data_IF_938037345609
#
_entry.id   IF_938037345609
#
_cell.length_a   1.000
_cell.length_b   1.000
_cell.length_c   1.000
_cell.angle_alpha   90.00
_cell.angle_beta   90.00
_cell.angle_gamma   90.00
#
_symmetry.space_group_name_H-M   'P 1'
#
loop_
_entity.id
_entity.type
_entity.pdbx_description
1 polymer ?
#
# COMPACT_ATOMS: atom_id res chain seq x y z
N UNK A 1 -0.79 -38.66 -0.80
CA UNK A 1 -0.67 -38.17 -0.14
C UNK A 1 0.57 -37.14 -0.10
N UNK A 2 -0.20 -36.31 -0.10
CA UNK A 2 0.26 -34.61 -0.08
C UNK A 2 1.20 -34.01 1.09
N UNK A 3 2.45 -33.99 0.91
CA UNK A 3 3.52 -33.53 2.18
C UNK A 3 3.05 -32.48 2.47
N UNK A 4 2.94 -32.64 4.60
CA UNK A 4 2.42 -31.03 4.59
C UNK A 4 3.80 -30.52 5.26
N UNK A 5 5.04 -30.21 4.28
CA UNK A 5 6.31 -29.36 4.29
C UNK A 5 6.48 -28.01 3.81
N UNK A 6 7.09 -27.47 4.48
CA UNK A 6 7.41 -25.89 4.37
C UNK A 6 7.96 -25.68 2.80
N UNK A 7 7.06 -25.20 2.07
CA UNK A 7 8.00 -24.45 1.18
C UNK A 7 9.13 -23.58 1.73
N UNK A 8 10.02 -24.25 1.10
CA UNK A 8 11.65 -23.03 1.43
C UNK A 8 11.67 -21.64 1.04
N UNK A 9 11.91 -20.96 2.01
CA UNK A 9 12.20 -19.69 1.69
C UNK A 9 13.20 -18.75 0.00
N UNK A 10 13.15 -19.70 -0.83
CA UNK A 10 13.68 -19.41 -1.92
C UNK A 10 12.76 -19.63 -3.05
N UNK A 11 12.68 -18.23 -4.13
CA UNK A 11 12.17 -18.28 -5.29
C UNK A 11 13.03 -19.84 -5.71
N UNK A 12 12.03 -20.39 -6.60
CA UNK A 12 12.28 -21.77 -7.65
C UNK A 12 13.30 -21.71 -8.80
N UNK A 13 14.28 -21.89 -8.48
CA UNK A 13 15.52 -21.29 -9.68
C UNK A 13 14.93 -21.24 -10.86
N UNK A 14 14.90 -20.30 -11.71
CA UNK A 14 14.95 -20.07 -13.12
C UNK A 14 15.69 -20.82 -13.94
N UNK A 15 15.52 -21.61 -14.87
CA UNK A 15 16.14 -22.15 -16.05
C UNK A 15 16.87 -20.20 -17.12
N UNK A 16 18.24 -20.68 -16.85
CA UNK A 16 18.90 -20.00 -17.69
C UNK A 16 18.22 -19.88 -19.43
N UNK A 17 17.95 -18.78 -20.26
CA UNK A 17 18.00 -18.76 -21.71
C UNK A 17 18.64 -17.24 -21.91
N UNK A 18 18.61 -16.80 -23.20
CA UNK A 18 19.74 -16.48 -23.89
C UNK A 18 19.56 -14.88 -24.67
N UNK A 19 20.81 -14.20 -24.24
CA UNK A 19 20.76 -12.65 -25.11
C UNK A 19 19.97 -11.95 -25.42
N UNK A 20 19.92 -10.77 -24.33
CA UNK A 20 20.07 -9.67 -24.74
C UNK A 20 20.33 -8.36 -23.53
N UNK A 21 20.61 -7.48 -23.77
CA UNK A 21 21.12 -5.98 -23.25
C UNK A 21 21.44 -6.04 -22.18
N UNK A 22 22.34 -5.72 -21.21
CA UNK A 22 23.24 -5.58 -20.29
C UNK A 22 22.80 -4.04 -19.59
N UNK A 23 22.79 -3.33 -20.13
CA UNK A 23 22.21 -1.82 -19.55
C UNK A 23 20.96 -1.99 -19.11
N UNK A 24 19.70 -2.94 -19.70
CA UNK A 24 18.08 -2.88 -19.17
C UNK A 24 18.25 -3.35 -17.62
N UNK A 25 19.47 -4.26 -18.12
CA UNK A 25 19.81 -5.36 -16.46
C UNK A 25 19.89 -4.54 -15.27
N UNK A 26 20.75 -3.84 -15.40
CA UNK A 26 21.22 -3.03 -14.37
C UNK A 26 20.16 -1.83 -14.47
N UNK A 27 19.02 -1.14 -14.50
CA UNK A 27 18.32 -0.48 -14.43
C UNK A 27 17.49 -1.04 -13.68
N UNK A 28 16.92 -2.53 -14.32
CA UNK A 28 15.71 -3.37 -13.43
C UNK A 28 16.27 -4.08 -12.28
N UNK A 29 17.78 -4.17 -11.93
CA UNK A 29 18.19 -4.27 -10.71
C UNK A 29 18.04 -3.26 -9.72
N UNK A 30 18.43 -1.63 -10.09
CA UNK A 30 18.31 -0.71 -9.54
C UNK A 30 17.21 -0.48 -9.27
N UNK A 31 16.27 -0.71 -10.11
CA UNK A 31 14.66 -0.20 -9.68
C UNK A 31 14.29 -1.30 -8.38
N UNK A 32 14.19 -2.62 -8.69
CA UNK A 32 14.46 -3.76 -7.54
C UNK A 32 15.23 -3.43 -6.46
N UNK A 33 16.28 -3.32 -6.44
CA UNK A 33 16.77 -2.72 -4.58
C UNK A 33 15.90 -1.33 -3.91
N UNK A 34 15.72 0.06 -4.99
CA UNK A 34 15.26 0.86 -4.26
C UNK A 34 13.95 0.61 -3.95
N UNK A 35 12.89 0.19 -5.04
CA UNK A 35 11.95 0.06 -4.38
C UNK A 35 11.55 -1.48 -3.45
N UNK A 36 12.55 -2.16 -3.30
CA UNK A 36 12.60 -3.34 -2.56
C UNK A 36 12.98 -2.71 -1.08
N UNK A 37 14.00 -1.67 -1.22
CA UNK A 37 14.16 -0.39 0.17
C UNK A 37 13.07 0.09 0.67
N UNK A 38 12.11 0.46 -0.18
CA UNK A 38 10.83 1.63 0.05
C UNK A 38 9.82 0.50 -0.04
N UNK A 39 9.44 -0.35 -0.22
CA UNK A 39 8.25 -1.39 -0.57
C UNK A 39 8.18 -2.54 0.77
N UNK A 40 9.27 -2.45 1.47
CA UNK A 40 9.60 -3.62 2.41
C UNK A 40 8.19 -3.40 3.82
N UNK A 41 7.81 -2.24 3.97
CA UNK A 41 6.83 -1.78 4.56
C UNK A 41 5.46 -2.67 4.31
N UNK A 42 5.17 -2.62 2.57
CA UNK A 42 4.21 -3.19 2.20
C UNK A 42 4.02 -4.98 1.86
N UNK A 43 5.47 -4.77 1.57
CA UNK A 43 6.02 -6.73 2.29
C UNK A 43 5.80 -7.36 3.46
N UNK A 44 5.53 -6.28 4.33
CA UNK A 44 5.62 -7.31 5.67
C UNK A 44 4.07 -7.15 6.00
N UNK A 45 3.53 -5.34 5.64
CA UNK A 45 1.89 -6.07 5.66
C UNK A 45 1.47 -6.86 4.43
N UNK A 46 1.98 -7.32 3.69
CA UNK A 46 1.38 -7.87 2.59
C UNK A 46 1.20 -9.27 3.63
N UNK A 47 1.77 -9.97 4.64
CA UNK A 47 2.06 -11.27 4.98
C UNK A 47 0.86 -11.14 6.43
N UNK A 48 0.27 -10.10 6.24
CA UNK A 48 -0.93 -10.11 6.56
C UNK A 48 -2.27 -10.53 5.76
N UNK A 49 -2.99 -11.70 5.74
CA UNK A 49 -3.84 -11.85 5.10
C UNK A 49 -5.58 -11.40 5.59
N UNK A 50 -5.55 -10.29 6.22
CA UNK A 50 -6.76 -10.07 6.49
C UNK A 50 -7.34 -10.53 8.38
N UNK A 51 -8.05 -10.05 8.54
CA UNK A 51 -8.69 -10.36 10.02
C UNK A 51 -9.28 -12.01 9.18
N UNK A 52 -9.33 -13.00 10.35
CA UNK A 52 -9.56 -14.44 10.59
C UNK A 52 -11.38 -14.06 10.07
N UNK A 53 -11.69 -13.42 11.07
CA UNK A 53 -13.14 -13.59 10.32
C UNK A 53 -13.68 -13.07 9.35
N UNK A 54 -13.34 -12.02 8.53
CA UNK A 54 -13.20 -11.64 7.29
C UNK A 54 -12.82 -12.96 6.19
N UNK A 55 -11.96 -13.76 6.46
CA UNK A 55 -11.83 -15.11 5.74
C UNK A 55 -12.94 -15.87 5.77
N UNK A 56 -13.53 -16.29 6.99
CA UNK A 56 -14.29 -16.88 7.36
C UNK A 56 -15.91 -16.85 6.55
N UNK A 57 -15.98 -15.62 7.10
CA UNK A 57 -17.09 -14.74 6.80
C UNK A 57 -17.12 -14.80 4.37
N UNK A 58 -16.09 -14.97 4.00
CA UNK A 58 -16.26 -15.06 2.03
C UNK A 58 -16.06 -16.43 1.96
N UNK A 59 -15.46 -16.83 2.96
CA UNK A 59 -15.45 -19.22 2.62
C UNK A 59 -17.09 -19.29 2.97
N UNK A 60 -17.61 -19.20 3.91
CA UNK A 60 -19.17 -19.10 4.44
C UNK A 60 -20.30 -18.33 3.09
N UNK A 61 -20.17 -17.21 2.63
CA UNK A 61 -20.51 -16.62 1.46
C UNK A 61 -20.47 -17.67 0.36
N UNK A 62 -18.94 -18.41 -0.06
CA UNK A 62 -18.64 -19.26 -0.65
C UNK A 62 -18.79 -20.92 -0.93
N UNK A 63 -19.81 -21.27 0.15
CA UNK A 63 -20.27 -22.55 0.52
C UNK A 63 -18.75 -23.20 0.03
N UNK A 64 -17.70 -22.95 0.64
CA UNK A 64 -16.14 -23.71 1.10
C UNK A 64 -15.95 -23.76 2.10
N UNK A 65 -14.98 -24.91 2.37
CA UNK A 65 -14.61 -25.34 3.65
C UNK A 65 -13.75 -23.94 4.71
N UNK A 66 -13.05 -24.16 5.29
CA UNK A 66 -13.00 -22.92 6.28
C UNK A 66 -11.10 -23.07 6.06
N UNK A 67 -10.52 -24.30 5.60
CA UNK A 67 -9.44 -24.64 5.67
C UNK A 67 -9.23 -24.82 3.51
N UNK A 68 -10.41 -25.05 2.70
CA UNK A 68 -9.79 -24.71 1.42
C UNK A 68 -9.21 -23.85 0.78
N UNK A 69 -9.14 -22.26 1.60
CA UNK A 69 -7.81 -21.57 0.98
C UNK A 69 -6.30 -22.15 1.18
N UNK A 70 -5.49 -22.65 0.71
CA UNK A 70 -3.86 -23.23 1.35
C UNK A 70 -3.53 -22.61 2.62
N UNK A 71 -2.62 -23.28 3.08
CA UNK A 71 -2.25 -22.36 4.38
C UNK A 71 -0.78 -21.78 3.63
N UNK A 72 -1.12 -21.15 2.67
CA UNK A 72 0.32 -20.76 1.74
C UNK A 72 0.85 -19.60 2.75
N UNK A 73 2.35 -20.22 3.17
CA UNK A 73 3.16 -18.97 4.41
C UNK A 73 3.38 -17.33 3.56
N UNK A 74 3.81 -17.10 3.62
CA UNK A 74 3.83 -15.31 3.75
C UNK A 74 3.66 -14.44 2.17
N UNK A 75 2.49 -15.37 1.59
CA UNK A 75 1.99 -15.00 0.34
C UNK A 75 0.14 -15.13 -0.06
N UNK A 76 -0.63 -14.74 1.10
CA UNK A 76 -2.19 -14.68 1.13
C UNK A 76 -2.55 -13.97 0.24
N UNK A 77 -3.46 -13.38 -0.60
CA UNK A 77 -4.38 -13.02 -0.93
C UNK A 77 -5.03 -12.22 -0.03
N UNK A 78 -4.97 -10.98 -0.29
CA UNK A 78 -5.96 -10.07 1.02
C UNK A 78 -6.99 -10.34 0.86
N UNK A 79 -7.98 -10.57 1.99
CA UNK A 79 -9.03 -11.13 1.80
C UNK A 79 -10.15 -9.40 1.25
N UNK A 80 -9.99 -8.54 1.42
CA UNK A 80 -10.76 -7.73 0.56
C UNK A 80 -10.32 -7.84 -0.76
N UNK A 81 -9.08 -7.84 -1.70
CA UNK A 81 -9.19 -8.51 -2.99
C UNK A 81 -10.03 -9.49 -3.27
N UNK A 82 -10.01 -10.63 -2.50
CA UNK A 82 -10.53 -11.39 -3.05
C UNK A 82 -12.36 -11.59 -3.14
N UNK A 83 -12.64 -10.80 -1.82
CA UNK A 83 -14.43 -10.20 -1.57
C UNK A 83 -14.71 -9.45 -3.01
N UNK A 84 -13.61 -8.42 -3.42
CA UNK A 84 -13.85 -7.43 -4.67
C UNK A 84 -14.42 -8.03 -5.48
N UNK A 85 -13.14 -9.40 -5.76
CA UNK A 85 -13.53 -10.72 -7.09
C UNK A 85 -15.02 -10.90 -6.70
N UNK A 86 -15.12 -11.57 -5.85
CA UNK A 86 -16.74 -11.78 -5.53
C UNK A 86 -17.82 -11.00 -5.92
N UNK A 87 -17.72 -9.76 -5.56
CA UNK A 87 -18.63 -8.52 -5.78
C UNK A 87 -18.97 -8.74 -6.81
N UNK A 88 -17.43 -8.34 -7.70
CA UNK A 88 -17.45 -7.67 -8.91
C UNK A 88 -18.16 -8.96 -9.74
N UNK A 89 -18.13 -10.08 -9.82
CA UNK A 89 -18.46 -11.45 -10.40
C UNK A 89 -19.89 -11.47 -10.33
N UNK A 90 -20.69 -11.55 -9.21
CA UNK A 90 -22.00 -11.16 -8.53
C UNK A 90 -22.57 -10.43 -9.52
N UNK A 91 -22.22 -9.32 -9.70
CA UNK A 91 -22.77 -8.20 -10.26
C UNK A 91 -22.94 -7.88 -11.39
N UNK A 92 -21.65 -8.42 -12.50
CA UNK A 92 -21.02 -8.61 -13.98
C UNK A 92 -22.09 -9.39 -14.26
N UNK A 93 -22.07 -11.33 -13.53
CA UNK A 93 -22.08 -12.03 -14.15
C UNK A 93 -21.21 -12.43 -15.58
N UNK A 94 -19.78 -12.21 -15.44
CA UNK A 94 -18.99 -12.28 -16.79
C UNK A 94 -19.17 -13.28 -17.29
N UNK A 95 -19.63 -13.07 -18.29
CA UNK A 95 -18.79 -14.86 -19.39
C UNK A 95 -17.64 -15.00 -19.91
N UNK A 96 -16.52 -14.20 -19.56
CA UNK A 96 -15.11 -14.42 -19.59
C UNK A 96 -14.54 -13.60 -18.65
N UNK A 97 -13.78 -14.21 -18.03
CA UNK A 97 -13.07 -13.62 -16.84
C UNK A 97 -11.19 -13.71 -17.47
N UNK A 98 -10.69 -13.13 -17.01
CA UNK A 98 -9.21 -13.03 -17.30
C UNK A 98 -8.22 -13.03 -15.97
N UNK A 99 -7.27 -13.88 -15.67
CA UNK A 99 -6.43 -13.72 -14.20
C UNK A 99 -4.79 -13.88 -14.81
N UNK A 100 -4.29 -12.91 -14.30
CA UNK A 100 -3.16 -12.80 -14.25
C UNK A 100 -2.53 -13.28 -12.65
N UNK A 101 -1.64 -14.28 -12.60
CA UNK A 101 -0.60 -14.90 -11.21
C UNK A 101 -2.01 -16.12 -10.89
N UNK A 102 -2.15 -17.28 -11.14
CA UNK A 102 -3.25 -18.15 -10.59
C UNK A 102 -2.96 -18.33 -8.84
N UNK A 103 -3.93 -19.35 -8.26
CA UNK A 103 -3.37 -19.63 -7.00
C UNK A 103 -5.09 -18.85 -5.91
N UNK A 104 -5.04 -18.31 -4.87
CA UNK A 104 -6.42 -18.61 -3.85
C UNK A 104 -7.09 -17.59 -4.75
N UNK A 105 -6.95 -16.69 -5.83
CA UNK A 105 -8.24 -16.25 -6.10
C UNK A 105 -8.47 -16.59 -7.68
N UNK A 106 -7.77 -17.89 -8.18
CA UNK A 106 -8.30 -18.49 -8.71
C UNK A 106 -9.60 -19.51 -8.55
N UNK A 107 -9.19 -20.25 -7.16
CA UNK A 107 -10.76 -20.57 -6.56
C UNK A 107 -11.76 -19.82 -6.40
N UNK A 108 -11.11 -18.81 -5.46
CA UNK A 108 -12.82 -17.61 -5.52
C UNK A 108 -13.08 -17.85 -6.40
N UNK A 109 -12.60 -16.78 -7.45
CA UNK A 109 -13.25 -16.54 -8.91
C UNK A 109 -14.04 -17.63 -9.33
N UNK A 110 -13.45 -18.65 -9.69
CA UNK A 110 -14.07 -19.91 -10.17
C UNK A 110 -15.18 -20.53 -9.40
N UNK A 111 -15.21 -20.36 -8.10
CA UNK A 111 -16.42 -20.81 -7.18
C UNK A 111 -17.49 -19.57 -6.96
N UNK A 112 -16.79 -18.31 -7.21
CA UNK A 112 -17.92 -17.29 -7.18
C UNK A 112 -18.42 -17.34 -8.99
N UNK A 113 -18.03 -17.23 -10.09
CA UNK A 113 -18.35 -17.83 -11.42
C UNK A 113 -19.60 -18.85 -11.02
N UNK A 114 -19.15 -20.17 -10.35
CA UNK A 114 -20.35 -21.36 -10.21
C UNK A 114 -21.56 -21.04 -9.67
N UNK A 115 -21.65 -20.25 -8.50
CA UNK A 115 -22.58 -19.62 -8.03
C UNK A 115 -23.17 -18.83 -8.50
N UNK A 116 -22.69 -17.68 -9.38
CA UNK A 116 -23.74 -16.25 -9.69
C UNK A 116 -23.72 -15.91 -11.11
N UNK A 117 -23.86 -17.22 -11.85
CA UNK A 117 -24.00 -17.15 -13.31
C UNK A 117 -23.33 -17.98 -14.52
N UNK A 118 -22.17 -18.76 -13.58
CA UNK A 118 -21.46 -19.58 -14.88
C UNK A 118 -20.38 -18.64 -15.33
N UNK A 119 -19.98 -19.02 -16.74
CA UNK A 119 -19.13 -18.18 -17.15
C UNK A 119 -17.35 -18.99 -17.13
N UNK A 120 -16.31 -18.66 -17.93
CA UNK A 120 -15.27 -18.84 -17.91
C UNK A 120 -14.12 -18.18 -17.32
N UNK A 121 -13.34 -18.88 -16.48
CA UNK A 121 -12.15 -18.43 -16.05
C UNK A 121 -11.10 -19.11 -16.46
N UNK A 122 -10.56 -18.17 -17.13
CA UNK A 122 -8.91 -18.09 -18.34
C UNK A 122 -7.90 -17.60 -17.20
N UNK A 123 -7.16 -18.82 -16.73
CA UNK A 123 -5.83 -18.31 -15.84
C UNK A 123 -4.67 -18.89 -15.98
N UNK A 124 -3.54 -17.67 -16.29
CA UNK A 124 -3.13 -17.75 -16.40
C UNK A 124 -1.38 -17.18 -15.45
N UNK A 125 -0.42 -18.31 -15.01
CA UNK A 125 0.70 -18.32 -14.01
C UNK A 125 2.01 -18.56 -15.18
N UNK A 126 3.09 -18.23 -14.59
CA UNK A 126 4.37 -17.97 -15.09
C UNK A 126 5.58 -19.11 -14.57
N UNK A 127 4.68 -20.41 -13.93
CA UNK A 127 5.23 -21.56 -13.31
C UNK A 127 4.26 -22.34 -13.83
N UNK A 128 4.88 -23.64 -15.01
CA UNK A 128 4.35 -24.79 -15.31
C UNK A 128 3.71 -25.57 -14.31
N UNK A 129 4.89 -26.39 -13.36
CA UNK A 129 4.53 -27.01 -12.08
C UNK A 129 3.84 -26.19 -10.97
N UNK A 130 3.25 -25.04 -10.88
CA UNK A 130 2.52 -24.49 -10.35
C UNK A 130 1.21 -23.89 -10.94
N UNK A 131 1.17 -24.18 -12.38
CA UNK A 131 -0.06 -24.32 -12.81
C UNK A 131 -0.75 -26.05 -12.76
N UNK A 132 0.01 -26.90 -12.75
CA UNK A 132 -0.69 -27.87 -12.60
C UNK A 132 -1.05 -28.75 -11.19
N UNK A 133 -0.52 -28.19 -10.33
CA UNK A 133 -0.64 -28.40 -8.74
C UNK A 133 -1.45 -27.40 -8.78
N UNK A 134 -2.57 -26.27 -9.50
CA UNK A 134 -2.85 -25.72 -9.13
C UNK A 134 -4.87 -26.23 -9.76
N UNK A 135 -4.24 -26.43 -11.39
CA UNK A 135 -5.41 -26.82 -11.50
C UNK A 135 -5.94 -28.25 -11.03
N UNK A 136 -5.01 -29.37 -10.45
CA UNK A 136 -5.75 -30.83 -9.41
C UNK A 136 -6.11 -29.83 -8.36
N UNK A 137 -5.65 -28.72 -7.75
CA UNK A 137 -6.47 -28.70 -6.61
C UNK A 137 -7.31 -28.01 -6.81
N UNK A 138 -8.10 -27.04 -8.04
CA UNK A 138 -9.38 -26.52 -8.27
C UNK A 138 -10.35 -28.15 -8.78
N UNK A 139 -9.93 -28.56 -9.63
CA UNK A 139 -10.39 -29.99 -9.94
C UNK A 139 -10.98 -30.47 -8.44
N UNK A 140 -10.22 -31.11 -7.30
CA UNK A 140 -10.74 -31.60 -6.20
C UNK A 140 -11.52 -30.59 -5.60
N UNK A 141 -12.47 -29.72 -6.16
CA UNK A 141 -13.57 -28.86 -5.53
C UNK A 141 -14.46 -28.44 -6.61
N UNK A 142 -14.20 -29.45 -7.18
CA UNK A 142 -15.53 -29.70 -8.84
C UNK A 142 -15.86 -28.78 -9.62
N UNK A 143 -14.01 -27.74 -9.62
CA UNK A 143 -14.41 -26.40 -10.90
C UNK A 143 -13.48 -26.40 -11.81
N UNK A 144 -14.23 -26.45 -13.09
CA UNK A 144 -14.16 -26.60 -13.76
C UNK A 144 -13.12 -25.29 -14.38
N UNK A 145 -11.89 -25.00 -14.89
CA UNK A 145 -11.07 -23.36 -14.93
C UNK A 145 -10.29 -24.39 -16.25
N UNK A 146 -9.77 -22.75 -17.11
CA UNK A 146 -9.03 -22.70 -18.22
C UNK A 146 -7.96 -22.32 -17.58
N UNK A 147 -7.44 -22.75 -16.90
CA UNK A 147 -5.68 -23.01 -16.03
C UNK A 147 -4.72 -23.06 -17.10
N UNK A 148 -3.72 -22.27 -17.64
CA UNK A 148 -2.94 -21.70 -18.40
C UNK A 148 -1.19 -21.90 -18.22
N UNK A 149 -0.05 -22.40 -18.27
CA UNK A 149 1.42 -21.69 -18.33
C UNK A 149 1.34 -20.64 -19.44
N UNK A 150 2.27 -19.57 -18.77
CA UNK A 150 2.24 -18.19 -19.65
C UNK A 150 3.48 -17.75 -19.33
N UNK A 151 5.12 -18.57 -19.40
CA UNK A 151 6.11 -17.61 -19.29
C UNK A 151 6.42 -16.56 -19.37
N UNK A 152 7.00 -15.68 -18.56
CA UNK A 152 7.59 -14.41 -18.93
C UNK A 152 8.45 -13.82 -19.65
N UNK A 153 8.27 -13.91 -21.01
CA UNK A 153 9.47 -14.05 -22.20
C UNK A 153 8.79 -12.65 -22.62
N UNK A 154 7.59 -12.44 -22.94
CA UNK A 154 7.48 -10.99 -23.59
C UNK A 154 7.54 -9.90 -23.35
N UNK A 155 8.31 -8.74 -24.14
CA UNK A 155 8.52 -7.40 -23.66
C UNK A 155 7.72 -6.56 -24.18
N UNK A 156 7.42 -5.74 -22.96
CA UNK A 156 6.38 -4.62 -23.59
C UNK A 156 6.96 -3.21 -23.98
N UNK A 157 6.48 -2.58 -24.61
CA UNK A 157 7.13 -1.48 -25.10
C UNK A 157 7.35 -0.04 -24.54
N UNK A 158 6.20 -0.49 -23.30
CA UNK A 158 5.38 0.92 -22.53
C UNK A 158 5.76 0.58 -20.93
N UNK A 159 6.25 -0.93 -20.81
CA UNK A 159 6.47 -1.40 -19.57
C UNK A 159 7.67 -2.04 -19.23
N UNK A 160 8.40 -1.69 -18.46
CA UNK A 160 9.86 -2.89 -18.12
C UNK A 160 9.16 -3.97 -17.18
N UNK A 161 9.82 -5.00 -17.31
CA UNK A 161 9.94 -6.46 -17.03
C UNK A 161 9.38 -6.97 -17.97
N UNK A 162 9.95 -8.43 -17.94
CA UNK A 162 9.36 -9.45 -18.80
C UNK A 162 8.01 -9.67 -18.47
N UNK A 163 7.38 -9.76 -19.88
CA UNK A 163 5.43 -10.13 -19.36
C UNK A 163 5.32 -11.00 -19.92
N UNK A 164 3.79 -12.16 -19.00
CA UNK A 164 2.95 -12.99 -19.95
C UNK A 164 3.49 -13.15 -21.19
N UNK A 165 3.80 -14.72 -22.16
CA UNK A 165 3.66 -15.19 -23.06
C UNK A 165 2.14 -15.83 -23.17
N UNK A 166 0.96 -14.63 -23.17
CA UNK A 166 -0.55 -14.95 -23.60
C UNK A 166 -0.41 -15.35 -24.53
N UNK A 167 -1.34 -16.80 -24.15
CA UNK A 167 -2.29 -17.40 -25.60
C UNK A 167 -3.44 -17.62 -25.31
N UNK A 168 -4.58 -17.75 -26.80
CA UNK A 168 -5.75 -18.02 -26.84
C UNK A 168 -6.79 -17.33 -26.20
N UNK A 169 -6.81 -16.16 -25.62
CA UNK A 169 -6.95 -14.72 -24.94
C UNK A 169 -8.46 -15.07 -25.43
N UNK A 170 -9.63 -14.78 -24.69
CA UNK A 170 -10.90 -14.54 -25.30
C UNK A 170 -10.82 -13.16 -26.14
N UNK A 171 -12.35 -13.12 -27.39
CA UNK A 171 -12.62 -11.55 -28.10
C UNK A 171 -12.80 -10.86 -27.55
N UNK A 172 -13.89 -11.01 -25.75
CA UNK A 172 -13.97 -10.47 -25.11
C UNK A 172 -13.92 -10.54 -23.60
N UNK A 173 -13.35 -9.67 -22.79
CA UNK A 173 -12.72 -10.33 -21.52
C UNK A 173 -13.77 -9.13 -20.74
N UNK A 174 -15.01 -10.01 -19.90
CA UNK A 174 -15.89 -8.62 -18.69
C UNK A 174 -15.02 -8.26 -17.68
N UNK A 175 -14.22 -9.09 -16.67
CA UNK A 175 -13.43 -9.32 -15.66
C UNK A 175 -12.15 -9.43 -16.08
N UNK A 176 -10.94 -8.28 -15.54
CA UNK A 176 -9.49 -8.67 -15.57
C UNK A 176 -9.51 -8.64 -14.14
N UNK A 177 -8.39 -9.72 -13.67
CA UNK A 177 -7.83 -10.06 -12.19
C UNK A 177 -6.19 -9.84 -11.91
N UNK A 178 -5.68 -9.12 -11.82
CA UNK A 178 -4.54 -9.14 -11.87
C UNK A 178 -3.27 -8.97 -10.73
N UNK A 179 -2.99 -10.37 -10.33
CA UNK A 179 -2.07 -10.50 -8.66
C UNK A 179 -0.96 -10.88 -9.04
N UNK A 180 -0.53 -11.14 -10.75
CA UNK A 180 1.21 -11.33 -11.04
C UNK A 180 0.97 -10.61 -12.13
N UNK A 181 2.51 -10.71 -12.63
CA UNK A 181 3.71 -11.38 -12.02
C UNK A 181 4.32 -10.63 -10.70
N UNK A 182 4.94 -11.36 -9.99
CA UNK A 182 5.27 -10.79 -9.10
C UNK A 182 5.94 -9.40 -8.71
N UNK A 183 6.38 -8.32 -7.89
CA UNK A 183 7.02 -7.05 -7.95
C UNK A 183 8.63 -7.54 -8.30
N UNK A 184 8.83 -8.62 -7.98
CA UNK A 184 10.34 -9.22 -7.93
C UNK A 184 11.02 -9.36 -9.26
N UNK A 185 10.23 -9.43 -10.18
CA UNK A 185 9.96 -9.19 -11.92
C UNK A 185 10.37 -7.66 -12.47
N UNK A 186 9.67 -6.56 -11.92
CA UNK A 186 10.00 -5.70 -11.97
C UNK A 186 8.82 -4.47 -11.08
N UNK A 187 9.37 -3.35 -10.49
CA UNK A 187 8.06 -3.06 -9.81
C UNK A 187 6.71 -2.21 -10.57
N UNK A 188 6.80 -2.40 -11.98
CA UNK A 188 5.67 -1.65 -12.61
C UNK A 188 5.25 -2.71 -13.73
N UNK A 189 5.65 -3.98 -13.57
CA UNK A 189 5.60 -5.18 -14.38
C UNK A 189 4.39 -5.06 -14.71
N UNK A 190 3.24 -5.53 -13.73
CA UNK A 190 1.47 -5.74 -13.80
C UNK A 190 1.24 -4.48 -14.50
N UNK A 191 1.76 -3.07 -14.67
CA UNK A 191 1.58 -2.12 -15.94
C UNK A 191 1.35 -2.72 -17.01
N UNK A 192 1.98 -3.44 -17.60
CA UNK A 192 1.89 -4.37 -18.86
C UNK A 192 0.15 -5.08 -19.05
N UNK A 193 -0.08 -5.12 -17.98
CA UNK A 193 -1.25 -5.87 -17.82
C UNK A 193 -2.90 -5.04 -19.29
N UNK A 194 -2.26 -3.65 -19.34
CA UNK A 194 -3.04 -2.93 -20.05
C UNK A 194 -3.05 -3.13 -21.78
N UNK A 195 -2.43 -3.87 -22.09
CA UNK A 195 -2.30 -4.99 -23.27
C UNK A 195 -3.72 -5.48 -22.97
N UNK A 196 -4.41 -5.83 -22.49
CA UNK A 196 -5.61 -6.31 -22.64
C UNK A 196 -6.94 -5.31 -22.75
N UNK A 197 -6.81 -4.47 -22.21
CA UNK A 197 -8.15 -3.58 -22.06
C UNK A 197 -8.71 -3.31 -23.00
N UNK A 198 -8.08 -3.11 -24.34
CA UNK A 198 -8.70 -2.74 -25.89
C UNK A 198 -9.94 -4.21 -25.81
N UNK A 199 -9.61 -5.39 -25.06
CA UNK A 199 -10.80 -6.52 -25.17
C UNK A 199 -11.86 -6.18 -24.02
N UNK A 200 -11.39 -5.20 -23.14
CA UNK A 200 -12.71 -5.06 -21.87
C UNK A 200 -13.93 -4.92 -22.98
N UNK A 201 -14.87 -5.65 -22.65
CA UNK A 201 -16.79 -5.06 -22.64
C UNK A 201 -16.72 -3.64 -22.18
N UNK A 202 -17.78 -3.33 -22.49
CA UNK A 202 -18.45 -2.10 -22.39
C UNK A 202 -19.24 -2.47 -20.65
N UNK A 203 -18.72 -1.54 -19.85
CA UNK A 203 -18.58 -2.34 -18.27
C UNK A 203 -17.65 -3.14 -17.67
N UNK A 204 -17.19 -3.58 -18.48
CA UNK A 204 -16.29 -4.74 -18.36
C UNK A 204 -15.41 -3.75 -16.74
N UNK A 205 -14.74 -5.10 -15.84
CA UNK A 205 -13.79 -4.30 -15.00
C UNK A 205 -12.58 -4.94 -14.67
N UNK A 206 -11.50 -3.86 -14.60
CA UNK A 206 -9.66 -4.54 -14.13
C UNK A 206 -10.25 -4.50 -12.35
N UNK A 207 -9.38 -5.48 -12.03
CA UNK A 207 -9.01 -5.31 -10.46
C UNK A 207 -7.70 -5.49 -10.56
N UNK A 208 -6.39 -5.02 -9.46
CA UNK A 208 -5.36 -5.00 -9.50
C UNK A 208 -4.99 -5.16 -8.05
N UNK A 209 -4.71 -6.30 -7.80
CA UNK A 209 -3.70 -6.35 -6.27
C UNK A 209 -2.48 -5.55 -6.03
N UNK A 210 -2.62 -4.95 -4.24
CA UNK A 210 -1.72 -4.69 -4.03
C UNK A 210 -1.46 -3.02 -4.45
N UNK A 211 -2.68 -2.68 -4.56
CA UNK A 211 -2.53 -1.55 -6.07
C UNK A 211 -2.03 -0.26 -4.70
N UNK A 212 -1.91 -0.23 -3.35
CA UNK A 212 -1.48 0.74 -2.57
C UNK A 212 0.27 1.03 -2.38
N UNK A 213 0.88 -0.27 -3.34
CA UNK A 213 2.38 -0.28 -3.19
C UNK A 213 2.58 0.70 -4.14
N UNK A 214 4.05 1.16 -4.23
CA UNK A 214 4.28 2.43 -4.61
C UNK A 214 4.43 2.35 -6.20
N UNK A 215 4.73 1.19 -6.95
CA UNK A 215 4.49 0.32 -8.25
C UNK A 215 3.57 0.57 -9.00
N UNK A 216 2.21 -0.18 -7.98
CA UNK A 216 1.54 -0.01 -8.69
C UNK A 216 1.11 1.50 -8.41
N UNK A 217 1.15 1.79 -7.43
CA UNK A 217 0.46 3.83 -7.23
C UNK A 217 1.10 3.92 -9.03
N UNK A 218 2.69 3.92 -9.76
CA UNK A 218 2.49 4.50 -10.70
C UNK A 218 2.14 3.95 -11.70
N UNK A 219 1.51 2.80 -11.83
CA UNK A 219 0.73 1.90 -12.71
C UNK A 219 -0.45 2.62 -12.91
N UNK A 220 -1.25 2.53 -11.82
CA UNK A 220 -2.81 3.48 -11.54
C UNK A 220 -2.47 4.27 -12.58
N UNK A 221 -1.51 5.59 -11.90
CA UNK A 221 -1.37 6.84 -12.59
C UNK A 221 -1.38 6.93 -14.04
N UNK A 222 -0.54 5.98 -14.49
CA UNK A 222 -0.07 5.82 -16.39
C UNK A 222 -1.23 5.39 -16.83
N UNK A 223 -2.28 4.09 -16.38
CA UNK A 223 -3.49 3.66 -16.99
C UNK A 223 -4.50 4.78 -17.05
N UNK A 224 -4.51 5.28 -15.85
CA UNK A 224 -5.74 6.37 -16.07
C UNK A 224 -5.44 7.86 -17.07
N UNK A 225 -4.35 7.86 -17.15
CA UNK A 225 -3.77 8.64 -18.38
C UNK A 225 -4.20 8.07 -19.84
N UNK A 226 -3.58 7.07 -19.98
CA UNK A 226 -3.40 6.19 -21.08
C UNK A 226 -5.07 5.67 -21.34
N UNK A 227 -5.80 5.39 -20.78
CA UNK A 227 -7.29 4.66 -20.81
C UNK A 227 -8.38 5.70 -20.62
N UNK A 228 -8.47 7.08 -20.67
CA UNK A 228 -9.99 7.82 -19.79
C UNK A 228 -10.91 7.42 -20.05
N UNK A 229 -11.40 6.52 -20.64
CA UNK A 229 -12.83 5.66 -20.79
C UNK A 229 -12.66 4.67 -19.82
N UNK A 230 -11.84 4.35 -19.14
CA UNK A 230 -12.14 3.43 -17.71
C UNK A 230 -11.85 4.34 -16.31
N UNK A 231 -12.50 4.30 -15.66
CA UNK A 231 -12.40 5.02 -14.31
C UNK A 231 -11.69 4.15 -13.02
N UNK A 232 -10.95 4.59 -13.12
CA UNK A 232 -9.81 3.91 -11.95
C UNK A 232 -9.80 4.50 -10.43
N UNK A 233 -10.59 3.79 -9.59
CA UNK A 233 -10.53 4.01 -8.63
C UNK A 233 -9.95 3.07 -7.21
N UNK A 234 -9.14 3.87 -6.04
CA UNK A 234 -8.38 2.66 -5.55
C UNK A 234 -9.20 2.66 -4.01
N UNK A 235 -9.65 1.18 -3.73
CA UNK A 235 -10.56 0.80 -2.25
C UNK A 235 -9.67 0.90 -1.20
N UNK A 236 -9.97 1.35 -0.22
CA UNK A 236 -8.89 1.79 0.94
C UNK A 236 -9.35 0.37 1.85
N UNK A 237 -10.58 -0.95 1.34
CA UNK A 237 -10.92 -1.63 2.47
C UNK A 237 -10.10 -3.01 2.90
N UNK A 238 -8.75 -2.57 3.07
CA UNK A 238 -7.90 -3.87 3.74
C UNK A 238 -6.66 -2.86 3.45
N UNK A 239 -4.86 -3.64 3.90
CA UNK A 239 -3.85 -3.16 4.21
C UNK A 239 -3.21 -3.14 2.72
N UNK A 240 -3.76 -3.82 1.88
CA UNK A 240 -2.77 -3.39 0.37
C UNK A 240 -3.66 -2.96 -0.64
N UNK A 241 -4.74 -2.44 -0.09
CA UNK A 241 -5.22 -1.95 -1.38
C UNK A 241 -5.95 -2.62 -2.61
N UNK A 242 -6.84 -2.24 -3.40
CA UNK A 242 -7.37 -3.00 -4.77
C UNK A 242 -7.79 -1.72 -5.68
N UNK A 243 -7.07 -1.39 -6.69
CA UNK A 243 -7.34 -0.85 -7.94
C UNK A 243 -8.45 -1.60 -8.29
N UNK A 244 -9.59 -0.39 -8.78
CA UNK A 244 -11.00 -1.08 -9.53
C UNK A 244 -10.89 -0.15 -10.58
N UNK A 245 -10.72 -0.49 -11.44
CA UNK A 245 -11.35 0.63 -12.83
C UNK A 245 -12.25 -0.54 -13.93
N UNK A 246 -13.49 0.61 -13.94
CA UNK A 246 -14.66 0.57 -15.12
C UNK A 246 -14.53 1.15 -16.14
N UNK A 247 -15.07 0.24 -17.11
CA UNK A 247 -14.86 0.61 -18.60
C UNK A 247 -16.57 1.43 -18.85
N UNK A 248 -16.37 2.96 -18.94
CA UNK A 248 -17.63 3.22 -19.48
C UNK A 248 -18.41 2.92 -20.45
N UNK A 249 -19.11 2.58 -20.55
CA UNK A 249 -19.98 1.74 -21.80
C UNK A 249 -20.60 3.45 -22.72
N UNK A 250 -19.67 3.28 -23.89
CA UNK A 250 -19.22 4.97 -24.73
C UNK A 250 -20.65 4.71 -25.51
N UNK A 251 -21.74 4.16 -25.75
CA UNK A 251 -22.76 3.61 -26.60
C UNK A 251 -24.04 4.22 -25.61
N UNK A 252 -23.93 4.41 -24.08
CA UNK A 252 -25.17 4.52 -23.71
C UNK A 252 -25.29 6.51 -23.50
N UNK A 253 -26.38 6.98 -23.80
CA UNK A 253 -26.35 8.77 -23.83
C UNK A 253 -25.85 8.89 -22.00
N UNK A 254 -25.16 9.55 -22.17
CA UNK A 254 -24.40 10.24 -20.93
C UNK A 254 -26.27 10.81 -20.66
N UNK A 255 -26.60 10.02 -19.34
CA UNK A 255 -27.18 10.45 -18.06
C UNK A 255 -26.28 10.96 -17.47
N UNK A 256 -26.78 12.32 -17.63
CA UNK A 256 -26.21 13.66 -16.37
C UNK A 256 -27.25 13.08 -15.27
N UNK A 257 -26.41 12.49 -14.35
CA UNK A 257 -26.14 12.15 -12.96
C UNK A 257 -25.61 12.67 -12.26
N UNK A 258 -24.67 13.02 -12.74
CA UNK A 258 -23.22 13.79 -12.04
C UNK A 258 -22.85 15.42 -12.47
N UNK A 259 -23.72 15.65 -13.36
CA UNK A 259 -23.30 16.85 -12.93
C UNK A 259 -23.55 18.64 -12.67
N UNK A 260 -24.24 17.74 -11.37
CA UNK A 260 -25.21 18.77 -10.11
C UNK A 260 -24.01 18.54 -8.67
N UNK A 261 -23.05 17.73 -9.04
CA UNK A 261 -22.67 17.47 -7.61
C UNK A 261 -20.96 18.64 -7.35
N UNK A 262 -20.53 18.81 -8.83
CA UNK A 262 -18.94 19.16 -9.15
C UNK A 262 -18.53 20.31 -9.16
N UNK A 263 -19.80 20.89 -9.58
CA UNK A 263 -18.95 22.63 -10.12
C UNK A 263 -19.56 23.88 -8.91
N UNK A 264 -20.64 23.22 -8.50
CA UNK A 264 -20.71 23.98 -7.10
C UNK A 264 -20.42 24.22 -5.98
N UNK A 265 -19.04 23.51 -5.88
CA UNK A 265 -18.26 23.56 -4.73
C UNK A 265 -17.08 24.69 -4.92
N UNK A 266 -17.23 25.63 -6.24
CA UNK A 266 -15.61 25.79 -6.17
C UNK A 266 -16.43 27.69 -6.34
N UNK A 267 -17.88 27.90 -6.72
CA UNK A 267 -18.19 29.25 -6.50
C UNK A 267 -18.17 29.31 -5.26
N UNK A 268 -18.92 28.37 -4.63
CA UNK A 268 -19.54 29.08 -3.15
C UNK A 268 -17.88 28.90 -2.39
N UNK A 269 -16.63 28.64 -2.89
CA UNK A 269 -15.59 28.66 -2.35
C UNK A 269 -14.89 30.07 -2.49
N UNK A 270 -15.29 30.78 -3.50
CA UNK A 270 -14.48 32.23 -3.66
C UNK A 270 -15.51 33.26 -3.32
N UNK A 271 -16.99 33.28 -3.10
CA UNK A 271 -17.51 33.94 -2.99
C UNK A 271 -17.61 34.03 -0.94
N UNK A 272 -17.26 32.75 -0.39
CA UNK A 272 -17.30 32.67 1.14
C UNK A 272 -15.69 33.09 1.45
N UNK A 273 -14.38 32.80 0.70
CA UNK A 273 -13.72 33.52 0.79
C UNK A 273 -13.81 35.16 0.95
N UNK A 274 -14.13 35.15 0.01
CA UNK A 274 -14.67 37.09 -0.29
C UNK A 274 -14.97 37.35 0.62
N UNK A 275 -16.29 36.56 1.50
CA UNK A 275 -16.63 37.10 2.65
C UNK A 275 -16.06 37.23 3.76
N UNK A 276 -15.24 35.78 3.94
CA UNK A 276 -14.27 35.32 4.99
C UNK A 276 -12.96 36.45 5.29
N UNK A 277 -12.69 36.87 4.17
CA UNK A 277 -11.86 38.72 4.29
C UNK A 277 -12.58 39.91 4.43
N UNK A 278 -13.96 40.12 3.84
CA UNK A 278 -14.90 41.15 4.61
C UNK A 278 -15.14 41.10 5.47
N UNK A 279 -15.39 39.83 5.86
CA UNK A 279 -15.87 39.70 7.76
C UNK A 279 -14.72 39.18 8.90
N UNK A 280 -13.64 38.74 7.89
CA UNK A 280 -12.65 38.03 9.50
C UNK A 280 -11.76 39.26 9.76
N UNK A 281 -11.78 40.84 9.53
CA UNK A 281 -11.01 41.59 10.77
C UNK A 281 -11.77 42.05 11.84
N UNK A 282 -12.56 41.97 12.45
CA UNK A 282 -13.26 41.55 14.02
C UNK A 282 -13.98 40.29 14.40
N UNK A 283 -12.98 40.11 14.95
CA UNK A 283 -12.81 38.91 16.59
C UNK A 283 -11.91 38.41 16.98
N UNK A 284 -10.90 39.67 17.55
CA UNK A 284 -9.73 38.71 18.03
C UNK A 284 -10.29 38.90 19.60
N UNK A 285 -10.43 37.24 20.09
CA UNK A 285 -11.01 37.39 21.40
C UNK A 285 -12.52 36.13 21.55
N UNK A 286 -11.66 35.18 21.78
CA UNK A 286 -12.82 33.77 22.64
C UNK A 286 -13.80 33.34 21.27
N UNK A 287 -12.78 32.19 20.94
CA UNK A 287 -14.07 30.80 21.18
C UNK A 287 -12.96 29.70 19.99
N UNK A 288 -12.69 28.75 20.93
CA UNK A 288 -12.47 27.23 20.19
C UNK A 288 -11.01 27.12 19.51
N UNK A 289 -10.63 26.05 19.94
CA UNK A 289 -9.56 25.24 18.98
C UNK A 289 -9.76 24.97 17.72
N UNK A 290 -8.59 25.68 16.71
CA UNK A 290 -9.09 25.21 15.17
C UNK A 290 -8.73 23.84 14.97
N UNK A 291 -8.95 23.10 13.61
CA UNK A 291 -8.74 21.94 12.89
C UNK A 291 -7.31 22.36 13.04
N UNK A 292 -6.49 21.15 13.33
CA UNK A 292 -5.21 20.95 13.35
C UNK A 292 -5.51 20.61 11.68
N UNK A 293 -4.04 20.82 10.58
CA UNK A 293 -4.20 20.00 9.34
C UNK A 293 -4.36 19.16 9.20
N UNK A 294 -4.89 18.30 8.20
CA UNK A 294 -4.83 17.26 8.11
C UNK A 294 -3.19 16.38 8.45
N UNK A 295 -2.26 17.49 7.71
CA UNK A 295 -0.91 16.77 7.39
C UNK A 295 -0.15 16.40 9.06
N UNK A 296 -0.57 17.69 10.09
CA UNK A 296 -0.09 18.02 11.23
C UNK A 296 -0.68 16.61 12.18
N UNK A 297 -2.28 16.09 11.70
CA UNK A 297 -2.39 14.86 12.10
C UNK A 297 -1.71 13.47 11.60
N UNK A 298 -1.64 13.24 10.53
CA UNK A 298 -1.05 12.35 10.29
C UNK A 298 0.23 12.29 10.71
N UNK A 299 1.21 12.96 11.02
CA UNK A 299 2.83 12.83 11.60
C UNK A 299 2.28 12.56 12.77
N UNK A 300 1.26 13.28 13.77
CA UNK A 300 1.33 12.67 15.05
C UNK A 300 0.48 11.21 15.20
N UNK A 301 -0.27 11.44 14.40
CA UNK A 301 -0.37 9.51 14.57
C UNK A 301 0.93 8.60 14.37
N UNK A 302 1.84 9.02 13.41
CA UNK A 302 2.83 8.55 12.91
C UNK A 302 4.18 8.57 14.21
N UNK A 303 4.06 9.91 14.85
CA UNK A 303 4.94 9.81 16.30
C UNK A 303 4.34 8.87 17.22
N UNK A 304 3.45 8.71 17.33
CA UNK A 304 2.74 8.02 18.27
C UNK A 304 2.66 6.48 18.13
N UNK A 305 2.56 6.33 16.95
CA UNK A 305 2.86 4.74 16.28
C UNK A 305 4.41 4.30 16.52
N UNK A 306 5.07 5.05 16.00
CA UNK A 306 6.86 4.84 16.60
C UNK A 306 6.70 4.79 17.86
N UNK A 307 6.61 5.44 18.81
CA UNK A 307 6.41 5.25 20.31
C UNK A 307 6.33 3.62 20.92
N UNK A 308 5.16 3.37 19.82
CA UNK A 308 4.41 2.32 20.57
C UNK A 308 5.16 0.74 20.28
N UNK A 309 5.98 1.48 18.90
CA UNK A 309 7.00 0.23 18.45
C UNK A 309 8.23 0.21 19.11
N UNK A 310 8.79 1.04 19.60
CA UNK A 310 10.04 1.37 20.67
C UNK A 310 9.22 0.68 21.86
N UNK A 311 8.53 1.05 22.63
CA UNK A 311 7.85 0.66 24.10
C UNK A 311 7.62 -1.24 23.96
N UNK A 312 7.48 -2.08 22.97
CA UNK A 312 7.55 -2.98 22.92
C UNK A 312 8.34 -3.90 22.77
N UNK A 313 9.24 -2.80 21.70
CA UNK A 313 10.80 -3.78 21.55
C UNK A 313 11.86 -3.73 22.59
N UNK A 314 11.57 -2.61 23.43
CA UNK A 314 12.23 -2.54 24.34
C UNK A 314 11.69 -3.68 25.65
N UNK A 315 10.60 -4.57 25.76
CA UNK A 315 10.58 -5.48 26.01
C UNK A 315 10.92 -7.06 25.53
N UNK A 316 11.71 -6.67 24.22
CA UNK A 316 12.26 -8.37 23.82
C UNK A 316 13.75 -8.38 23.42
N UNK A 317 14.13 -9.51 24.64
CA UNK A 317 15.64 -9.44 24.42
C UNK A 317 16.53 -10.16 23.09
N UNK A 318 15.40 -10.27 21.96
CA UNK A 318 15.65 -10.74 20.83
C UNK A 318 16.05 -9.49 19.73
N UNK A 319 15.85 -8.51 20.00
CA UNK A 319 16.04 -6.89 19.38
C UNK A 319 16.89 -6.25 20.15
N UNK A 320 18.24 -6.03 19.06
CA UNK A 320 19.33 -5.31 19.68
C UNK A 320 18.85 -3.85 19.44
N UNK A 321 19.33 -3.20 20.69
CA UNK A 321 19.35 -2.30 20.34
C UNK A 321 20.15 -1.02 20.08
N UNK A 322 20.25 -0.25 19.00
CA UNK A 322 21.91 0.30 18.70
C UNK A 322 21.58 1.93 19.10
N UNK A 323 22.68 2.05 20.45
CA UNK A 323 22.63 3.62 20.53
C UNK A 323 23.69 4.44 20.08
N UNK A 324 23.84 3.60 19.25
CA UNK A 324 25.03 4.72 18.19
C UNK A 324 24.37 5.41 17.19
N UNK A 325 24.57 6.55 17.11
CA UNK A 325 24.13 8.08 16.27
C UNK A 325 24.94 8.39 16.26
N UNK A 326 25.15 8.25 14.82
CA UNK A 326 25.78 9.58 13.47
C UNK A 326 25.33 10.07 13.14
N UNK A 327 24.65 11.32 13.27
CA UNK A 327 23.74 12.45 12.91
C UNK A 327 24.29 12.32 11.19
N UNK A 328 25.14 12.83 10.70
CA UNK A 328 25.56 12.83 9.38
C UNK A 328 25.83 11.51 8.17
N UNK A 329 25.48 10.20 8.80
CA UNK A 329 25.32 9.49 8.02
C UNK A 329 23.63 9.13 7.28
N UNK A 330 23.06 9.91 8.84
CA UNK A 330 21.59 9.28 8.65
C UNK A 330 20.88 10.57 7.90
N UNK A 331 21.66 11.97 7.87
CA UNK A 331 21.40 12.81 6.76
C UNK A 331 21.68 12.78 5.73
N UNK A 332 23.33 11.94 5.24
CA UNK A 332 23.55 11.43 4.10
C UNK A 332 22.41 10.83 3.60
N UNK A 333 21.78 9.58 4.63
CA UNK A 333 21.43 8.54 3.68
C UNK A 333 19.41 8.30 3.66
N UNK A 334 19.21 9.44 4.87
CA UNK A 334 17.96 9.55 5.03
C UNK A 334 17.47 11.35 4.22
N UNK A 335 18.24 11.86 4.36
CA UNK A 335 17.87 13.65 4.33
C UNK A 335 17.37 13.76 5.35
N UNK A 336 16.84 13.18 6.58
CA UNK A 336 16.86 13.65 7.75
C UNK A 336 17.76 14.49 8.88
N UNK A 337 17.59 15.46 9.15
CA UNK A 337 18.29 16.43 9.84
C UNK A 337 17.74 16.09 11.18
N UNK A 338 18.91 15.55 12.04
CA UNK A 338 18.45 15.73 13.62
C UNK A 338 19.41 16.84 14.30
N UNK A 339 18.25 17.59 15.33
CA UNK A 339 18.61 18.54 15.89
C UNK A 339 19.48 18.37 17.02
N UNK A 340 20.47 19.20 17.66
CA UNK A 340 21.37 18.66 18.94
C UNK A 340 20.50 18.35 19.75
N UNK A 341 20.86 17.82 20.70
CA UNK A 341 20.31 17.36 21.88
C UNK A 341 21.34 17.61 23.52
N UNK A 342 20.47 18.06 24.32
CA UNK A 342 21.34 19.04 25.37
C UNK A 342 21.95 17.73 25.81
N UNK A 343 23.16 18.37 26.58
CA UNK A 343 24.26 17.89 27.03
C UNK A 343 23.47 16.82 28.76
N UNK A 344 24.21 15.65 28.29
CA UNK A 344 23.69 14.50 29.63
C UNK A 344 22.67 13.51 28.74
N UNK A 345 21.55 13.90 27.91
CA UNK A 345 20.95 13.00 27.43
C UNK A 345 21.62 11.86 26.65
N UNK A 346 21.46 10.85 26.96
CA UNK A 346 21.82 9.49 26.38
C UNK A 346 20.58 8.95 25.13
N UNK A 347 21.19 8.79 24.14
CA UNK A 347 19.89 7.69 23.31
C UNK A 347 20.74 6.62 23.49
N UNK A 348 19.51 6.02 23.92
CA UNK A 348 19.49 4.46 24.25
C UNK A 348 19.00 3.58 23.00
N UNK A 349 18.22 4.44 21.76
CA UNK A 349 18.03 3.17 20.85
C UNK A 349 17.85 4.36 19.58
N UNK A 350 18.00 3.84 18.86
CA UNK A 350 17.93 5.10 17.42
C UNK A 350 17.29 3.83 16.53
N UNK A 351 16.27 4.53 15.24
CA UNK A 351 15.41 3.70 14.05
C UNK A 351 15.10 4.29 13.34
N UNK A 352 15.52 3.93 12.25
CA UNK A 352 14.76 3.77 11.08
C UNK A 352 13.01 3.43 10.81
N UNK A 353 12.23 4.41 11.14
CA UNK A 353 10.76 3.91 10.95
C UNK A 353 9.72 4.46 9.43
N UNK A 354 9.38 3.67 8.86
CA UNK A 354 8.85 4.03 7.97
C UNK A 354 7.55 5.06 7.92
N UNK A 355 7.67 6.36 6.91
CA UNK A 355 6.36 6.96 7.31
C UNK A 355 5.44 6.80 5.79
N UNK A 356 4.73 7.19 5.39
CA UNK A 356 3.88 6.85 4.52
C UNK A 356 4.80 7.78 3.21
N UNK A 357 5.08 8.72 3.52
CA UNK A 357 6.00 9.62 2.06
C UNK A 357 7.45 9.79 2.22
N UNK A 358 7.86 9.51 3.66
CA UNK A 358 8.98 9.58 3.74
C UNK A 358 10.53 8.75 4.84
N UNK A 359 10.86 7.79 5.17
CA UNK A 359 11.85 7.55 5.66
C UNK A 359 11.88 8.49 6.81
N UNK A 360 11.47 8.36 8.21
CA UNK A 360 11.52 8.81 9.84
C UNK A 360 12.83 8.35 10.21
N UNK A 361 13.26 8.96 11.45
CA UNK A 361 13.57 8.65 12.69
C UNK A 361 12.95 8.43 13.44
N UNK A 362 12.93 7.78 14.28
CA UNK A 362 12.72 7.38 15.47
C UNK A 362 13.64 6.92 16.60
N UNK A 363 13.55 7.88 17.63
CA UNK A 363 15.00 7.70 18.95
C UNK A 363 14.38 7.41 20.46
N UNK A 364 14.44 6.50 20.79
CA UNK A 364 14.65 6.36 22.40
C UNK A 364 15.91 6.66 23.33
N UNK A 365 15.20 8.04 24.17
CA UNK A 365 16.42 8.58 24.68
C UNK A 365 15.99 8.91 26.14
N UNK A 366 17.34 8.94 27.27
CA UNK A 366 17.01 9.31 28.69
C UNK A 366 17.71 10.29 29.41
N UNK A 367 16.87 10.94 29.96
CA UNK A 367 17.54 12.54 30.47
C UNK A 367 18.39 12.13 31.97
N UNK A 368 19.35 12.99 32.16
CA UNK A 368 19.89 13.06 33.21
C UNK A 368 19.23 13.17 34.55
N UNK A 369 17.77 13.04 34.78
CA UNK A 369 16.90 12.73 35.57
C UNK A 369 16.08 11.53 35.81
N UNK A 370 16.59 10.46 34.62
CA UNK A 370 15.94 9.05 34.43
C UNK A 370 14.84 9.22 33.46
N UNK A 371 14.31 10.04 33.19
CA UNK A 371 13.04 10.64 31.75
C UNK A 371 12.79 10.30 30.92
N UNK A 372 12.21 9.13 30.59
CA UNK A 372 12.29 8.16 29.14
C UNK A 372 11.46 8.85 27.81
N UNK A 373 12.44 9.65 26.82
CA UNK A 373 11.62 9.94 26.09
C UNK A 373 11.62 9.03 24.47
N UNK A 374 10.84 9.53 24.30
CA UNK A 374 10.85 9.20 22.93
C UNK A 374 10.73 10.41 21.82
N UNK A 375 11.54 10.79 20.47
CA UNK A 375 11.76 11.64 20.18
C UNK A 375 11.78 10.99 18.21
N UNK A 376 11.12 11.94 17.50
CA UNK A 376 10.55 11.51 16.67
C UNK A 376 10.81 12.83 14.82
N UNK A 377 11.34 12.25 14.05
CA UNK A 377 11.84 13.03 13.09
C UNK A 377 11.39 12.86 11.46
N UNK A 378 10.54 14.02 11.12
CA UNK A 378 10.06 13.14 9.53
C UNK A 378 10.77 14.86 9.16
N UNK A 379 10.62 14.62 7.17
CA UNK A 379 10.37 15.87 6.22
C UNK A 379 9.28 16.62 6.64
N UNK A 380 9.25 17.86 6.66
CA UNK A 380 8.51 18.89 6.09
C UNK A 380 7.75 19.08 5.21
N UNK A 381 6.72 18.84 4.47
CA UNK A 381 6.47 19.06 3.13
C UNK A 381 6.26 21.24 2.84
N UNK A 382 5.96 21.71 4.25
CA UNK A 382 5.48 23.40 4.01
C UNK A 382 6.34 23.46 5.27
N UNK A 383 7.24 24.63 5.11
CA UNK A 383 7.86 25.15 6.44
C UNK A 383 6.46 25.94 7.41
N UNK A 384 6.35 25.17 8.50
CA UNK A 384 5.61 26.17 9.49
C UNK A 384 6.49 26.93 11.20
N UNK A 385 5.79 27.40 11.72
CA UNK A 385 6.71 27.98 12.93
C UNK A 385 7.43 26.86 13.80
N UNK A 386 8.44 27.63 14.47
CA UNK A 386 9.28 26.58 14.90
C UNK A 386 9.13 26.76 16.57
N UNK A 387 8.13 26.59 17.11
CA UNK A 387 7.63 27.18 18.18
C UNK A 387 6.74 25.58 18.54
N UNK A 388 7.31 24.82 19.80
CA UNK A 388 6.77 23.68 20.54
C UNK A 388 5.40 23.92 20.55
N UNK A 389 4.55 23.29 19.82
CA UNK A 389 2.91 23.31 20.50
C UNK A 389 2.73 21.94 20.73
N UNK A 390 1.53 21.81 21.65
CA UNK A 390 1.02 20.18 22.34
C UNK A 390 0.05 20.10 21.35
N UNK A 391 0.35 18.44 21.36
CA UNK A 391 -1.29 17.65 20.99
C UNK A 391 -1.31 16.26 21.84
N UNK A 392 -2.41 16.24 21.93
CA UNK A 392 -2.76 14.89 22.75
C UNK A 392 -3.45 13.85 21.55
N UNK A 393 -2.46 12.55 21.44
CA UNK A 393 -3.17 11.52 20.52
C UNK A 393 -3.19 10.15 21.35
N UNK A 394 -4.32 9.62 21.51
CA UNK A 394 -4.58 8.34 21.79
C UNK A 394 -4.04 7.94 23.17
N UNK A 395 -3.76 8.89 23.84
CA UNK A 395 -3.71 9.29 25.29
C UNK A 395 -2.10 9.53 25.73
N UNK A 396 -1.04 9.67 24.77
CA UNK A 396 -0.08 10.63 24.98
C UNK A 396 0.33 12.16 24.72
N UNK A 397 0.48 12.49 25.43
CA UNK A 397 1.16 14.02 25.41
C UNK A 397 2.51 14.40 24.74
N UNK A 398 2.29 15.00 23.33
CA UNK A 398 3.25 15.51 22.56
C UNK A 398 3.44 16.63 22.40
N UNK A 399 4.51 16.61 22.36
CA UNK A 399 5.43 18.20 22.12
C UNK A 399 5.47 17.99 20.35
N UNK A 400 5.44 19.08 19.46
CA UNK A 400 5.73 19.11 17.85
C UNK A 400 5.78 20.35 17.50
N UNK A 401 6.81 20.25 16.53
CA UNK A 401 7.30 21.93 16.32
C UNK A 401 8.40 21.15 14.58
N UNK A 402 8.26 22.51 13.92
CA UNK A 402 8.70 22.39 12.61
C UNK A 402 9.87 23.23 12.65
N UNK A 403 11.37 22.72 12.17
CA UNK A 403 12.52 23.67 11.72
C UNK A 403 13.02 23.50 10.39
N UNK A 404 13.24 24.74 9.93
CA UNK A 404 13.39 24.28 8.18
C UNK A 404 12.27 23.53 7.26
N UNK A 405 13.55 22.34 6.94
CA UNK A 405 12.32 21.38 6.37
C UNK A 405 12.22 20.35 7.03
N UNK A 406 12.60 19.79 8.39
CA UNK A 406 12.05 18.97 9.11
C UNK A 406 10.81 19.24 10.08
N UNK A 407 9.95 18.20 10.26
CA UNK A 407 9.29 18.00 11.56
C UNK A 407 9.46 17.34 12.81
N UNK A 408 9.26 17.88 13.79
CA UNK A 408 9.62 16.72 15.08
C UNK A 408 8.92 16.68 15.91
N UNK A 409 8.56 15.56 16.74
CA UNK A 409 7.92 15.42 17.95
C UNK A 409 8.68 14.76 19.03
N UNK A 410 8.29 15.55 20.39
CA UNK A 410 9.25 14.52 21.54
C UNK A 410 7.68 14.33 22.37
N UNK A 411 8.18 13.34 22.97
CA UNK A 411 6.63 12.34 23.82
C UNK A 411 7.77 11.55 24.98
N UNK A 412 7.06 11.71 25.95
CA UNK A 412 7.76 11.17 27.14
C UNK A 412 6.27 10.53 28.51
N UNK A 413 6.95 10.00 29.47
CA UNK A 413 6.30 9.50 30.58
C UNK A 413 6.09 10.68 31.42
N UNK A 414 6.54 11.93 31.48
CA UNK A 414 6.37 13.27 32.16
C UNK A 414 5.25 13.92 31.93
N UNK A 415 5.09 14.70 32.96
CA UNK A 415 3.87 15.31 32.42
C UNK A 415 3.39 16.82 31.53
N UNK A 416 2.46 17.24 31.23
CA UNK A 416 2.63 18.20 29.60
C UNK A 416 3.68 18.93 29.49
N UNK A 417 3.40 19.87 30.74
CA UNK A 417 4.52 21.11 30.70
C UNK A 417 6.07 20.69 30.77
N UNK A 418 6.77 19.75 31.31
CA UNK A 418 7.57 19.12 31.38
C UNK A 418 8.16 18.32 30.06
N UNK A 419 6.96 18.10 29.10
CA UNK A 419 7.27 17.62 27.67
C UNK A 419 7.41 18.58 27.23
N UNK A 420 6.58 20.23 27.23
CA UNK A 420 7.13 21.28 26.44
C UNK A 420 8.36 21.84 26.65
N UNK A 421 8.29 21.98 28.25
CA UNK A 421 9.84 22.53 28.43
C UNK A 421 11.21 21.54 28.15
N UNK A 422 11.10 20.43 27.84
CA UNK A 422 12.01 19.41 27.22
C UNK A 422 11.94 19.86 25.81
N UNK A 423 10.87 19.99 25.05
CA UNK A 423 11.12 20.16 23.37
C UNK A 423 12.01 21.53 23.41
N UNK A 424 11.26 22.86 24.03
CA UNK A 424 11.83 23.77 23.76
C UNK A 424 13.37 24.08 23.81
N UNK A 425 14.27 22.82 24.97
CA UNK A 425 15.44 22.68 25.24
C UNK A 425 16.20 22.60 23.51
N UNK A 426 15.19 21.70 22.79
CA UNK A 426 15.91 20.92 21.51
C UNK A 426 15.59 21.82 20.61
N UNK A 427 14.90 22.47 20.31
CA UNK A 427 14.01 23.38 19.64
C UNK A 427 14.88 24.69 19.12
N UNK A 428 15.31 24.96 20.52
CA UNK A 428 16.19 26.34 20.41
C UNK A 428 17.83 26.41 19.78
N UNK A 429 18.25 25.01 19.80
CA UNK A 429 19.40 24.27 19.23
C UNK A 429 19.06 23.86 17.95
N UNK A 430 18.22 24.19 17.11
CA UNK A 430 17.31 23.49 15.93
C UNK A 430 17.32 23.82 14.51
#
# INVERSE_FOLDING_TARGET
MTSRDLTGFLPLGEPRPVSSALPRRLSDMAWRIAFGAIGWPWLLASLSGGRPADKRALLDELDLAHDALPHLGSWKADVGFLRHIVREIARLRPAHVVELGAGASSLIAARALQIHGGGRLHSFDQHDGFVDATRRWLADHALDVDIRHAPLTQESADWPGRWYALDQLPERIDLIIIDGPPWSVHPLVRGAADSLFARLSPNGVVLLDDAARPGERLVARRWRKRWPHIDFRLMQDGTKGTLLGRRRDTSLPVANDDDTGRTWRHMGRAAAIAALIATGWIARGELGEFPQSAQASSFLDEAAASRRAGLLRQGMESQVESATLNPQEIEQSTGIVLPAFPAGWRVTDVQLFPTADSPSIAMSMVTPQGEQLSFFADRAETPAEATPMMARRQGDTMAYWEAGSMAYALTGQADARRVMQLAGEIARDS
#
